data_IF_105583756767
#
_entry.id   IF_105583756767
#
_cell.length_a   1.000
_cell.length_b   1.000
_cell.length_c   1.000
_cell.angle_alpha   90.00
_cell.angle_beta   90.00
_cell.angle_gamma   90.00
#
_symmetry.space_group_name_H-M   'P 1'
#
loop_
_entity.id
_entity.type
_entity.pdbx_description
1 polymer ?
#
# COMPACT_ATOMS: atom_id res chain seq x y z
N UNK A 1 -17.97 -12.18 -38.49
CA UNK A 1 -17.79 -11.86 -36.94
C UNK A 1 -16.44 -11.65 -36.61
N UNK A 2 -15.47 -11.03 -36.23
CA UNK A 2 -14.51 -11.41 -35.35
C UNK A 2 -14.54 -10.68 -34.55
N UNK A 3 -14.33 -12.09 -33.34
CA UNK A 3 -14.22 -12.31 -32.03
C UNK A 3 -13.05 -11.40 -31.80
N UNK A 4 -12.98 -10.35 -31.36
CA UNK A 4 -11.54 -10.14 -30.45
C UNK A 4 -11.82 -9.93 -29.09
N UNK A 5 -11.32 -10.97 -28.05
CA UNK A 5 -11.14 -10.98 -26.51
C UNK A 5 -9.87 -10.72 -26.52
N UNK A 6 -9.85 -9.70 -25.54
CA UNK A 6 -8.47 -8.68 -25.42
C UNK A 6 -8.04 -10.14 -24.04
N UNK A 7 -6.59 -9.70 -24.31
CA UNK A 7 -5.77 -10.96 -23.77
C UNK A 7 -5.85 -10.77 -22.25
N UNK A 8 -6.23 -11.40 -21.32
CA UNK A 8 -5.86 -10.90 -20.13
C UNK A 8 -4.31 -10.93 -19.37
N UNK A 9 -3.81 -10.35 -19.16
CA UNK A 9 -2.30 -9.99 -18.88
C UNK A 9 -1.47 -11.42 -17.61
N UNK A 10 -1.19 -12.11 -17.98
CA UNK A 10 -0.58 -13.13 -16.92
C UNK A 10 -0.04 -12.30 -15.69
N UNK A 11 0.51 -11.45 -15.18
CA UNK A 11 0.82 -10.79 -13.89
C UNK A 11 -0.54 -10.24 -13.21
N UNK A 12 -1.95 -9.95 -14.36
CA UNK A 12 -2.96 -9.67 -13.55
C UNK A 12 -3.14 -10.94 -12.56
N UNK A 13 -2.79 -12.16 -12.79
CA UNK A 13 -3.68 -13.06 -11.71
C UNK A 13 -2.80 -12.89 -10.51
N UNK A 14 -1.75 -12.66 -10.45
CA UNK A 14 -0.42 -12.86 -9.62
C UNK A 14 -0.96 -11.48 -8.68
N UNK A 15 -1.23 -10.32 -9.01
CA UNK A 15 -1.37 -8.91 -8.79
C UNK A 15 -2.74 -9.36 -8.01
N UNK A 16 -3.92 -10.02 -8.46
CA UNK A 16 -5.02 -9.92 -7.38
C UNK A 16 -4.39 -11.44 -6.58
N UNK A 17 -3.95 -12.30 -6.43
CA UNK A 17 -3.55 -13.56 -5.60
C UNK A 17 -2.66 -12.71 -4.42
N UNK A 18 -1.85 -11.70 -4.81
CA UNK A 18 -0.99 -11.38 -3.74
C UNK A 18 -1.69 -10.16 -3.09
N UNK A 19 -3.01 -9.07 -4.09
CA UNK A 19 -3.47 -8.36 -2.81
C UNK A 19 -4.20 -9.53 -1.76
N UNK A 20 -4.89 -10.23 -2.09
CA UNK A 20 -6.02 -10.87 -1.25
C UNK A 20 -5.23 -11.56 0.23
N UNK A 21 -3.59 -11.91 -0.71
CA UNK A 21 -3.00 -12.26 0.71
C UNK A 21 -2.49 -10.86 1.74
N UNK A 22 -2.19 -9.74 1.08
CA UNK A 22 -2.40 -8.72 2.10
C UNK A 22 -4.06 -8.48 2.68
N UNK A 23 -5.24 -8.98 2.74
CA UNK A 23 -6.37 -8.76 3.03
C UNK A 23 -6.74 -7.83 2.45
N UNK A 24 -6.58 -7.73 0.77
CA UNK A 24 -7.19 -6.32 0.59
C UNK A 24 -8.24 -7.29 -0.47
N UNK A 25 -9.44 -6.35 -0.56
CA UNK A 25 -10.62 -6.51 -1.65
C UNK A 25 -10.11 -5.94 -3.21
N UNK A 26 -10.41 -6.81 -4.03
CA UNK A 26 -10.12 -6.07 -5.38
C UNK A 26 -11.35 -6.02 -6.22
N UNK A 27 -11.62 -4.79 -6.74
CA UNK A 27 -12.67 -4.34 -7.46
C UNK A 27 -12.41 -4.22 -8.75
N UNK A 28 -13.35 -4.10 -9.60
CA UNK A 28 -13.05 -3.62 -11.34
C UNK A 28 -14.36 -2.77 -11.55
N UNK A 29 -13.67 -1.46 -12.38
CA UNK A 29 -14.56 -0.86 -12.85
C UNK A 29 -14.36 -0.87 -14.34
N UNK A 30 -15.31 -1.23 -15.11
CA UNK A 30 -15.01 -0.68 -16.80
C UNK A 30 -16.44 -0.70 -17.02
N UNK A 31 -16.26 -0.01 -18.28
CA UNK A 31 -16.98 0.21 -19.35
C UNK A 31 -17.66 -0.83 -20.37
N UNK A 32 -16.97 -1.91 -20.07
CA UNK A 32 -17.25 -3.09 -20.63
C UNK A 32 -18.40 -3.62 -19.76
N UNK A 33 -19.56 -5.04 -21.24
CA UNK A 33 -20.47 -5.56 -20.68
C UNK A 33 -20.24 -6.07 -19.80
N UNK A 34 -21.54 -6.29 -18.69
CA UNK A 34 -21.89 -7.12 -17.53
C UNK A 34 -21.24 -8.55 -17.59
N UNK A 35 -21.53 -9.18 -19.02
CA UNK A 35 -21.22 -10.48 -19.22
C UNK A 35 -19.91 -10.68 -19.38
N UNK A 36 -18.99 -9.64 -20.50
CA UNK A 36 -17.51 -9.62 -20.06
C UNK A 36 -16.56 -9.17 -19.04
N UNK A 37 -16.99 -8.35 -18.24
CA UNK A 37 -16.55 -7.71 -16.91
C UNK A 37 -16.84 -9.57 -15.93
N UNK A 38 -17.90 -10.07 -15.85
CA UNK A 38 -18.17 -10.79 -14.77
C UNK A 38 -16.94 -12.23 -15.69
N UNK A 39 -17.08 -12.70 -17.08
CA UNK A 39 -16.03 -13.46 -16.98
C UNK A 39 -14.76 -13.15 -16.80
N UNK A 40 -14.10 -12.03 -16.62
CA UNK A 40 -13.05 -11.50 -16.87
C UNK A 40 -13.04 -11.28 -14.95
N UNK A 41 -13.62 -11.02 -14.46
CA UNK A 41 -13.77 -11.22 -12.36
C UNK A 41 -13.64 -12.77 -11.81
N UNK A 42 -14.22 -13.52 -12.68
CA UNK A 42 -13.95 -15.06 -12.40
C UNK A 42 -12.91 -15.52 -12.62
N UNK A 43 -12.05 -15.23 -13.61
CA UNK A 43 -11.11 -16.06 -13.97
C UNK A 43 -10.16 -15.31 -13.63
N UNK A 44 -9.86 -14.02 -12.58
CA UNK A 44 -8.89 -13.03 -11.89
C UNK A 44 -9.33 -13.14 -10.52
N UNK A 45 -10.48 -14.09 -10.24
CA UNK A 45 -10.74 -14.27 -8.58
C UNK A 45 -11.13 -12.65 -8.43
N UNK A 46 -11.88 -11.64 -9.21
CA UNK A 46 -12.55 -10.14 -8.68
C UNK A 46 -13.46 -10.52 -7.86
N UNK A 47 -13.12 -9.84 -6.40
CA UNK A 47 -14.72 -9.63 -5.37
C UNK A 47 -15.60 -9.09 -5.66
N UNK A 48 -15.41 -7.74 -6.40
CA UNK A 48 -16.11 -6.76 -6.89
C UNK A 48 -16.33 -6.05 -8.16
N UNK A 49 -18.01 -6.61 -8.68
CA UNK A 49 -17.61 -5.75 -10.64
C UNK A 49 -18.70 -4.62 -10.32
N UNK A 50 -17.95 -3.92 -10.98
CA UNK A 50 -18.95 -2.71 -11.57
C UNK A 50 -18.63 -2.33 -13.12
N UNK A 51 -19.59 -3.14 -13.97
CA UNK A 51 -19.46 -3.00 -15.71
C UNK A 51 -20.35 -1.75 -16.34
N UNK A 52 -20.42 -1.77 -17.35
CA UNK A 52 -21.46 -0.24 -17.91
C UNK A 52 -20.43 0.76 -17.38
N UNK A 53 -19.63 1.03 -16.33
CA UNK A 53 -19.86 2.19 -16.47
C UNK A 53 -19.37 3.46 -17.10
N UNK A 54 -20.03 4.50 -16.84
CA UNK A 54 -19.18 5.39 -17.91
C UNK A 54 -18.21 6.20 -17.12
N UNK A 55 -17.21 6.83 -18.34
CA UNK A 55 -16.05 7.49 -17.52
C UNK A 55 -16.28 8.45 -16.08
N UNK A 56 -17.63 9.76 -16.95
CA UNK A 56 -18.15 10.29 -15.70
C UNK A 56 -18.42 9.84 -14.36
N UNK A 57 -19.19 8.25 -14.17
CA UNK A 57 -19.83 7.84 -13.07
C UNK A 57 -19.03 6.94 -12.40
N UNK A 58 -17.76 7.04 -12.33
CA UNK A 58 -16.80 6.34 -11.96
C UNK A 58 -15.81 6.76 -10.34
N UNK A 59 -16.26 7.97 -10.44
CA UNK A 59 -15.77 8.86 -9.22
C UNK A 59 -17.08 8.33 -8.04
N UNK A 60 -18.59 7.75 -8.50
CA UNK A 60 -19.69 7.63 -7.62
C UNK A 60 -19.29 6.10 -7.43
N UNK A 61 -18.90 5.30 -7.95
CA UNK A 61 -18.91 4.04 -7.43
C UNK A 61 -17.70 3.69 -7.03
N UNK A 62 -16.75 4.57 -6.62
CA UNK A 62 -15.71 5.15 -5.60
C UNK A 62 -16.37 5.23 -4.39
N UNK A 63 -17.34 6.75 -4.72
CA UNK A 63 -18.22 6.83 -3.40
C UNK A 63 -19.20 6.05 -3.48
N UNK A 64 -19.80 4.98 -3.46
CA UNK A 64 -20.34 3.78 -2.85
C UNK A 64 -19.49 2.68 -2.22
N UNK A 65 -18.53 2.72 -2.34
CA UNK A 65 -17.62 1.56 -1.66
C UNK A 65 -17.41 2.49 -0.23
N UNK A 66 -16.74 3.57 -0.72
CA UNK A 66 -16.53 4.63 0.60
C UNK A 66 -17.94 4.33 1.56
N UNK A 67 -19.22 4.58 1.44
CA UNK A 67 -20.30 4.96 1.80
C UNK A 67 -20.05 3.68 2.33
N UNK A 68 -19.88 2.44 2.90
CA UNK A 68 -19.98 1.49 2.90
C UNK A 68 -19.15 1.13 3.89
N UNK A 69 -18.04 2.30 4.19
CA UNK A 69 -17.11 2.45 5.16
C UNK A 69 -15.44 1.56 4.93
N UNK A 70 -15.46 1.51 3.35
CA UNK A 70 -14.11 0.88 3.21
C UNK A 70 -13.44 2.05 2.59
N UNK A 71 -12.05 2.06 2.83
CA UNK A 71 -11.14 2.70 2.68
C UNK A 71 -10.54 2.46 1.28
N UNK A 72 -10.62 3.33 0.40
CA UNK A 72 -10.63 2.86 -1.28
C UNK A 72 -9.27 3.32 -2.04
N UNK A 73 -8.15 2.43 -2.49
CA UNK A 73 -7.58 2.65 -3.51
C UNK A 73 -7.84 2.42 -4.76
N UNK A 74 -7.68 3.50 -5.84
CA UNK A 74 -8.00 3.45 -7.23
C UNK A 74 -6.95 3.43 -7.76
N UNK A 75 -6.56 2.57 -8.82
CA UNK A 75 -5.85 2.19 -9.65
C UNK A 75 -6.32 2.62 -11.28
N UNK A 76 -5.59 3.79 -12.30
CA UNK A 76 -6.35 3.87 -13.18
C UNK A 76 -4.72 4.23 -14.12
N UNK A 77 -4.88 4.74 -15.89
CA UNK A 77 -3.84 5.58 -16.14
C UNK A 77 -3.69 6.76 -16.19
N UNK A 78 -4.76 7.41 -15.66
CA UNK A 78 -4.61 8.97 -15.37
C UNK A 78 -5.29 9.56 -16.31
N UNK A 79 -5.70 9.60 -16.98
CA UNK A 79 -6.45 10.71 -18.04
C UNK A 79 -7.90 10.53 -17.97
N UNK A 80 -8.59 9.20 -18.10
CA UNK A 80 -10.35 9.16 -18.20
C UNK A 80 -10.41 8.72 -16.77
N UNK A 81 -9.67 8.22 -15.93
CA UNK A 81 -10.38 8.36 -14.52
C UNK A 81 -9.43 9.01 -13.43
N UNK A 82 -9.38 10.17 -13.66
CA UNK A 82 -9.19 11.11 -12.80
C UNK A 82 -10.04 11.92 -12.10
N UNK A 83 -11.21 12.00 -12.20
CA UNK A 83 -12.13 12.28 -11.11
C UNK A 83 -12.28 11.05 -10.15
N UNK A 84 -12.15 10.02 -10.52
CA UNK A 84 -12.14 8.82 -9.84
C UNK A 84 -10.88 8.32 -8.38
N UNK A 85 -9.31 8.60 -9.36
CA UNK A 85 -8.39 8.71 -8.51
C UNK A 85 -8.36 10.04 -7.58
N UNK A 86 -9.04 11.25 -8.14
CA UNK A 86 -8.80 12.53 -7.24
C UNK A 86 -10.14 12.51 -5.71
N UNK A 87 -11.18 11.29 -6.38
CA UNK A 87 -12.02 10.81 -5.02
C UNK A 87 -11.62 9.78 -3.75
N UNK A 88 -10.75 8.86 -4.72
CA UNK A 88 -10.36 7.59 -4.09
C UNK A 88 -9.50 8.16 -2.28
N UNK A 89 -9.71 7.49 -1.42
CA UNK A 89 -8.84 7.78 0.16
C UNK A 89 -7.17 7.81 -0.68
N UNK A 90 -6.40 6.70 -1.81
CA UNK A 90 -5.24 6.72 -2.65
C UNK A 90 -5.53 6.49 -3.78
N UNK A 91 -5.70 7.68 -4.81
CA UNK A 91 -5.25 7.55 -6.23
C UNK A 91 -3.81 7.37 -6.66
N UNK A 92 -3.91 6.26 -7.56
CA UNK A 92 -2.41 5.42 -7.78
C UNK A 92 -2.72 5.94 -9.39
N UNK A 93 -2.02 6.69 -9.63
CA UNK A 93 -1.99 6.41 -11.38
C UNK A 93 -0.51 5.94 -11.93
N UNK A 94 -0.84 4.97 -12.92
CA UNK A 94 -0.03 4.05 -13.64
C UNK A 94 0.21 4.27 -15.00
N UNK A 95 1.47 3.98 -15.28
CA UNK A 95 2.24 3.80 -16.73
C UNK A 95 2.23 4.81 -17.53
N UNK A 96 1.87 6.43 -17.41
CA UNK A 96 2.40 7.66 -18.08
C UNK A 96 2.23 8.07 -16.84
N UNK A 97 3.60 9.25 -16.99
CA UNK A 97 3.63 10.68 -16.30
C UNK A 97 3.22 11.89 -17.31
N UNK A 98 1.47 11.35 -17.51
CA UNK A 98 0.98 12.52 -18.60
C UNK A 98 0.69 13.58 -17.09
N UNK A 99 0.27 15.16 -16.99
CA UNK A 99 0.16 16.40 -16.69
C UNK A 99 -0.84 15.57 -15.80
N UNK A 100 -2.16 15.25 -16.52
CA UNK A 100 -3.34 14.86 -15.70
C UNK A 100 -3.43 14.12 -14.58
N UNK A 101 -2.60 12.82 -15.25
CA UNK A 101 -2.03 12.08 -13.29
C UNK A 101 -1.20 12.73 -12.91
N UNK A 102 -0.40 13.42 -12.94
CA UNK A 102 0.23 13.95 -12.01
C UNK A 102 -0.63 15.37 -10.73
N UNK A 103 -1.69 15.43 -11.69
CA UNK A 103 -2.46 16.55 -10.63
C UNK A 103 -3.80 15.81 -9.89
N UNK A 104 -3.86 14.51 -10.76
CA UNK A 104 -4.81 13.82 -10.29
C UNK A 104 -4.62 12.80 -8.83
N UNK A 105 -3.28 12.10 -8.73
CA UNK A 105 -2.96 11.11 -8.23
C UNK A 105 -2.23 11.30 -7.37
N UNK A 106 -2.28 10.71 -6.24
CA UNK A 106 -1.04 10.35 -5.21
C UNK A 106 0.08 9.91 -5.08
N UNK A 107 0.12 8.77 -5.87
CA UNK A 107 1.21 8.32 -6.12
C UNK A 107 1.04 7.87 -8.20
N UNK A 108 2.28 8.13 -8.83
CA UNK A 108 2.86 7.69 -9.89
C UNK A 108 3.87 6.39 -10.21
N UNK A 109 3.23 5.71 -10.76
CA UNK A 109 3.50 4.57 -10.95
C UNK A 109 4.19 4.30 -12.53
N UNK A 110 5.59 4.75 -12.36
CA UNK A 110 6.42 5.20 -14.08
C UNK A 110 6.23 4.30 -15.01
N UNK A 111 6.61 2.45 -14.77
CA UNK A 111 6.22 1.34 -14.77
C UNK A 111 4.74 0.85 -15.40
N UNK A 112 3.99 0.66 -16.45
CA UNK A 112 2.75 -0.01 -16.35
C UNK A 112 3.00 -1.58 -15.86
N UNK A 113 3.40 -1.82 -14.77
CA UNK A 113 3.43 -2.69 -14.28
C UNK A 113 2.56 -2.86 -12.99
N UNK A 114 1.20 -3.67 -13.35
CA UNK A 114 0.18 -4.14 -12.00
C UNK A 114 1.12 -4.26 -10.64
N UNK A 115 2.49 -5.12 -10.88
CA UNK A 115 3.03 -5.56 -9.69
C UNK A 115 3.53 -4.72 -8.81
N UNK A 116 3.57 -3.25 -9.45
CA UNK A 116 4.23 -2.02 -8.45
C UNK A 116 2.95 -1.82 -7.32
N UNK A 117 1.75 -1.84 -7.93
CA UNK A 117 0.91 -1.41 -6.55
C UNK A 117 0.71 -2.25 -5.64
N UNK A 118 1.38 -3.98 -5.88
CA UNK A 118 1.59 -4.96 -4.86
C UNK A 118 3.09 -4.76 -3.41
N UNK A 119 4.07 -4.00 -4.56
CA UNK A 119 5.09 -3.57 -3.98
C UNK A 119 4.99 -2.13 -3.12
N UNK A 120 3.78 -1.15 -3.97
CA UNK A 120 3.93 -0.03 -3.05
C UNK A 120 3.04 -0.34 -1.67
N UNK A 121 1.82 -1.55 -1.76
CA UNK A 121 1.49 -1.33 -0.49
C UNK A 121 2.61 -2.29 0.45
N UNK A 122 3.29 -3.22 0.19
CA UNK A 122 4.13 -3.94 0.91
C UNK A 122 5.05 -3.01 1.20
N UNK A 123 5.33 -1.72 0.71
CA UNK A 123 7.02 -1.03 1.20
C UNK A 123 5.61 -0.15 2.10
N UNK A 124 4.70 0.54 2.08
CA UNK A 124 3.80 1.00 2.54
C UNK A 124 3.39 1.03 4.20
N UNK A 125 3.37 -0.53 4.23
CA UNK A 125 3.18 -1.42 5.37
C UNK A 125 4.18 -1.10 5.98
N UNK A 126 5.73 -2.00 5.32
CA UNK A 126 6.88 -1.83 6.10
C UNK A 126 6.97 -0.47 7.10
N UNK A 127 6.84 0.87 5.95
CA UNK A 127 7.35 2.03 6.22
C UNK A 127 6.51 2.25 7.71
N UNK A 128 4.97 2.34 7.99
CA UNK A 128 4.22 2.19 9.02
C UNK A 128 4.55 1.71 10.03
N UNK A 129 4.97 0.22 9.89
CA UNK A 129 5.34 -0.41 11.37
C UNK A 129 7.07 0.20 11.62
N UNK A 130 7.64 0.81 10.63
CA UNK A 130 8.82 1.44 10.83
C UNK A 130 8.61 2.67 11.64
N UNK A 131 8.09 2.83 11.09
CA UNK A 131 7.32 4.70 11.95
C UNK A 131 6.48 4.50 13.47
N UNK A 132 5.84 3.32 13.40
CA UNK A 132 5.22 2.87 14.76
C UNK A 132 6.54 2.66 15.61
N UNK A 133 7.13 1.60 15.10
CA UNK A 133 8.41 1.24 15.74
C UNK A 133 9.62 2.59 16.68
N UNK A 134 9.79 3.80 16.06
CA UNK A 134 10.33 4.33 16.48
C UNK A 134 9.81 5.41 17.19
N UNK A 135 8.65 5.66 17.26
CA UNK A 135 7.56 6.61 18.03
C UNK A 135 7.31 5.98 19.23
N UNK A 136 7.52 4.39 19.63
CA UNK A 136 7.44 3.57 20.57
C UNK A 136 8.80 3.94 21.12
N UNK A 137 9.84 3.35 20.50
CA UNK A 137 11.08 3.05 21.58
C UNK A 137 11.78 5.05 21.78
N UNK A 138 10.68 6.19 21.08
CA UNK A 138 10.99 8.17 21.20
C UNK A 138 10.24 8.14 22.56
N UNK A 139 8.97 7.88 22.95
CA UNK A 139 8.03 7.85 23.90
C UNK A 139 8.26 7.37 25.27
N UNK A 140 8.79 5.47 24.62
CA UNK A 140 9.03 4.96 25.43
C UNK A 140 10.47 5.29 26.39
N UNK A 141 11.71 5.75 25.45
CA UNK A 141 12.52 6.27 26.37
C UNK A 141 12.42 7.35 27.07
N UNK A 142 11.37 8.71 26.84
CA UNK A 142 10.79 10.10 27.36
C UNK A 142 10.13 9.58 28.52
N UNK A 143 9.19 8.30 28.71
CA UNK A 143 8.26 7.54 29.87
C UNK A 143 9.11 7.75 30.75
N UNK A 144 10.57 7.27 30.99
CA UNK A 144 11.19 6.59 31.77
C UNK A 144 11.98 8.17 31.73
N UNK A 145 12.65 8.30 30.97
CA UNK A 145 13.58 9.32 31.39
C UNK A 145 13.40 10.98 31.83
N UNK A 146 12.06 11.43 31.85
CA UNK A 146 11.80 12.47 32.06
C UNK A 146 11.24 12.57 33.70
N UNK A 147 10.83 11.60 34.58
CA UNK A 147 10.47 11.18 35.69
C UNK A 147 11.90 10.97 36.71
N UNK A 148 12.59 10.23 36.18
CA UNK A 148 14.39 10.11 36.01
C UNK A 148 14.94 11.48 36.19
N UNK A 149 14.95 12.43 35.41
CA UNK A 149 15.29 13.80 35.59
C UNK A 149 14.31 14.88 36.59
N UNK A 150 13.65 14.89 36.70
CA UNK A 150 12.59 14.91 37.53
C UNK A 150 13.04 14.66 38.93
N UNK A 151 13.77 13.27 39.07
CA UNK A 151 14.34 13.46 40.48
C UNK A 151 13.45 12.19 41.26
N UNK A 152 12.96 11.88 40.85
CA UNK A 152 11.19 10.87 41.55
C UNK A 152 12.20 9.80 42.27
N UNK A 153 13.83 8.93 41.79
CA UNK A 153 14.42 8.12 42.11
C UNK A 153 15.16 9.22 43.55
N UNK A 154 15.26 10.26 43.82
CA UNK A 154 16.14 10.84 44.61
C UNK A 154 16.22 10.52 46.07
N UNK A 155 15.15 10.04 46.40
CA UNK A 155 14.89 10.04 47.89
C UNK A 155 15.71 8.12 47.94
N UNK A 156 15.95 7.70 46.97
CA UNK A 156 16.79 6.65 47.15
C UNK A 156 18.08 6.48 46.60
N UNK A 157 18.62 7.68 46.68
CA UNK A 157 19.81 7.83 46.36
C UNK A 157 20.08 8.20 44.50
N UNK A 158 19.38 7.84 43.57
CA UNK A 158 19.03 7.61 41.97
C UNK A 158 19.09 9.53 41.61
N UNK A 159 20.03 9.81 41.11
CA UNK A 159 20.13 11.25 40.30
C UNK A 159 20.37 11.05 39.10
N UNK A 160 19.52 11.25 38.17
CA UNK A 160 19.89 10.87 36.67
C UNK A 160 21.10 12.91 36.68
N UNK A 161 22.24 12.76 36.16
CA UNK A 161 22.97 14.16 35.45
C UNK A 161 22.56 14.33 34.60
N UNK A 162 22.54 15.87 34.29
CA UNK A 162 22.12 15.98 32.97
C UNK A 162 23.10 15.87 32.15
N UNK A 163 24.48 15.32 32.03
CA UNK A 163 25.51 14.90 30.93
C UNK A 163 24.59 13.67 30.71
N UNK A 164 24.38 12.49 31.90
CA UNK A 164 23.75 11.32 31.22
C UNK A 164 22.87 11.61 30.71
N UNK A 165 21.72 12.37 31.12
CA UNK A 165 20.79 12.67 30.21
C UNK A 165 20.78 12.94 28.84
N UNK A 166 22.27 13.80 28.54
CA UNK A 166 22.25 14.43 27.19
C UNK A 166 22.68 12.72 26.14
N UNK A 167 23.44 12.20 27.09
CA UNK A 167 24.11 11.33 26.32
C UNK A 167 23.43 10.05 25.89
N UNK A 168 21.84 9.83 27.22
CA UNK A 168 21.16 8.57 26.37
C UNK A 168 19.89 9.13 25.48
N UNK A 169 19.98 10.46 25.79
CA UNK A 169 18.70 11.47 24.60
C UNK A 169 19.90 11.34 23.21
N UNK A 170 20.97 11.43 22.88
CA UNK A 170 21.59 11.44 21.86
C UNK A 170 21.99 9.62 20.84
N UNK A 171 21.93 8.48 22.16
CA UNK A 171 21.76 7.20 21.76
C UNK A 171 20.69 7.04 20.97
N UNK A 172 19.65 7.45 21.87
CA UNK A 172 17.83 7.28 21.05
C UNK A 172 17.99 8.26 20.01
N UNK A 173 18.57 9.10 19.57
CA UNK A 173 18.09 9.41 17.84
C UNK A 173 18.89 8.50 17.70
N UNK A 174 19.94 7.91 17.49
CA UNK A 174 21.12 6.76 16.84
C UNK A 174 20.42 6.04 16.71
N UNK A 175 19.53 5.02 17.87
CA UNK A 175 18.94 3.92 17.40
C UNK A 175 17.75 4.53 16.63
N UNK A 176 16.98 5.27 16.51
CA UNK A 176 16.06 5.25 15.86
C UNK A 176 16.36 5.76 14.32
N UNK A 177 17.55 6.34 13.69
CA UNK A 177 18.18 6.89 12.87
C UNK A 177 18.61 5.20 12.01
N UNK A 178 19.14 4.36 13.08
CA UNK A 178 19.55 3.25 12.52
C UNK A 178 18.30 2.01 12.16
N UNK A 179 17.39 2.43 13.27
CA UNK A 179 16.05 1.70 12.84
C UNK A 179 15.20 2.18 11.40
N UNK A 180 15.47 3.21 10.92
CA UNK A 180 15.09 3.86 9.84
C UNK A 180 15.87 3.40 8.78
N UNK A 181 17.01 3.50 8.64
CA UNK A 181 17.88 3.04 7.62
C UNK A 181 17.25 1.50 7.51
N UNK A 182 16.79 0.38 8.66
CA UNK A 182 16.85 -0.56 8.00
C UNK A 182 15.39 -0.77 7.36
N UNK A 183 15.06 0.21 6.70
CA UNK A 183 14.08 0.44 5.72
C UNK A 183 14.31 -0.19 4.30
N UNK A 184 15.79 0.39 4.48
CA UNK A 184 16.64 -0.13 3.04
C UNK A 184 17.10 -1.48 2.66
N UNK A 185 16.33 -1.92 3.07
CA UNK A 185 16.40 -3.70 3.13
C UNK A 185 15.37 -4.47 2.83
N UNK A 186 13.83 -3.67 3.29
CA UNK A 186 12.83 -4.57 2.70
C UNK A 186 13.13 -4.83 1.06
N UNK A 187 12.86 -6.30 1.07
CA UNK A 187 12.84 -6.94 -0.18
C UNK A 187 11.44 -6.69 -1.30
N UNK A 188 11.36 -6.17 -2.09
CA UNK A 188 10.07 -5.78 -3.05
C UNK A 188 10.40 -6.99 -4.20
N UNK A 189 11.32 -7.84 -4.60
CA UNK A 189 11.74 -8.90 -5.81
C UNK A 189 10.17 -9.19 -5.63
N UNK A 190 10.12 -9.66 -6.61
CA UNK A 190 9.02 -10.33 -7.00
C UNK A 190 8.41 -11.90 -6.24
N UNK A 191 9.69 -11.92 -6.08
CA UNK A 191 9.48 -13.24 -5.04
C UNK A 191 9.57 -13.64 -3.88
N UNK A 192 9.75 -12.57 -3.14
CA UNK A 192 9.37 -11.99 -1.63
C UNK A 192 7.85 -11.55 -1.18
N UNK A 193 7.07 -11.15 -2.55
CA UNK A 193 5.90 -10.35 -2.38
C UNK A 193 4.94 -11.71 -1.83
N UNK A 194 4.09 -11.53 -0.89
CA UNK A 194 3.05 -12.38 -0.65
C UNK A 194 2.51 -12.96 -1.97
N UNK A 195 1.69 -14.60 -1.88
CA UNK A 195 0.90 -15.18 -2.90
C UNK A 195 1.84 -16.00 -3.89
N UNK A 196 3.40 -14.98 -4.53
CA UNK A 196 4.29 -15.51 -5.16
C UNK A 196 4.67 -16.73 -5.01
N UNK A 197 4.57 -16.63 -3.52
CA UNK A 197 6.08 -18.08 -3.08
C UNK A 197 5.42 -19.61 -3.54
N UNK A 198 4.01 -19.53 -3.64
CA UNK A 198 3.56 -20.75 -4.02
C UNK A 198 3.06 -21.29 -4.83
N UNK A 199 2.70 -20.22 -6.21
CA UNK A 199 2.29 -20.51 -7.68
C UNK A 199 3.51 -21.30 -8.38
N UNK A 200 5.05 -21.24 -7.76
CA UNK A 200 6.11 -22.20 -8.76
C UNK A 200 6.01 -23.24 -8.93
N UNK A 201 5.58 -23.46 -7.59
CA UNK A 201 5.83 -25.17 -7.34
C UNK A 201 4.81 -25.90 -7.66
N UNK A 202 3.33 -25.64 -8.31
CA UNK A 202 2.10 -26.39 -8.49
C UNK A 202 1.89 -26.35 -10.12
N UNK A 203 2.30 -25.41 -10.83
CA UNK A 203 2.66 -25.36 -12.30
C UNK A 203 3.50 -26.41 -13.53
N UNK A 204 4.26 -27.55 -12.48
CA UNK A 204 5.38 -28.24 -13.33
C UNK A 204 4.70 -29.87 -13.76
N UNK A 205 3.55 -29.89 -13.91
CA UNK A 205 2.57 -31.09 -14.38
C UNK A 205 1.41 -31.01 -14.96
N UNK A 206 2.08 -31.41 -16.65
CA UNK A 206 0.89 -31.81 -17.15
C UNK A 206 0.92 -30.97 -18.93
#
# INVERSE_FOLDING_TARGET
>A
AFAMADVIRKESYAVVDALHDLDIEVAMLTGDSQDVANAVADELGIDTVFAEVLPEDKDQKVQELQDQGKLVGMVGDGVNDAPALTRADVGIAIGSGTDVAVQSADVILVQNNPMDVVRLVTLSRASYRKMQENIVWAAGYNVFAIPLAAGVLAPVGILLSPAIGALLMSLSTVIVAINAQLLRRVDLSVSSLPGLSQSTETRTVD
#
